data_IF_693948442070
#
_entry.id   IF_693948442070
#
_cell.length_a   1.000
_cell.length_b   1.000
_cell.length_c   1.000
_cell.angle_alpha   90.00
_cell.angle_beta   90.00
_cell.angle_gamma   90.00
#
_symmetry.space_group_name_H-M   'P 1'
#
loop_
_entity.id
_entity.type
_entity.pdbx_description
1 polymer ?
#
# COMPACT_ATOMS: atom_id res chain seq x y z
N UNK A 1 17.10 -31.05 9.07
CA UNK A 1 15.31 -30.30 9.29
C UNK A 1 15.27 -29.01 10.36
N UNK A 2 15.96 -27.76 9.55
CA UNK A 2 15.55 -26.79 9.70
C UNK A 2 14.33 -26.34 10.71
N UNK A 3 13.95 -25.96 12.10
CA UNK A 3 12.67 -25.62 12.33
C UNK A 3 11.65 -24.73 11.49
N UNK A 4 11.12 -24.77 10.87
CA UNK A 4 9.73 -23.92 10.04
C UNK A 4 9.63 -22.59 10.86
N UNK A 5 10.56 -21.75 10.99
CA UNK A 5 10.24 -20.54 11.55
C UNK A 5 9.12 -19.97 10.93
N UNK A 6 8.00 -20.06 12.04
CA UNK A 6 6.59 -19.76 11.54
C UNK A 6 6.72 -18.62 11.94
N UNK A 7 6.91 -17.90 10.42
CA UNK A 7 7.10 -16.11 10.16
C UNK A 7 5.79 -15.78 10.36
N UNK A 8 5.83 -14.74 11.72
CA UNK A 8 4.41 -14.08 12.00
C UNK A 8 4.18 -12.76 11.46
N UNK A 9 5.27 -11.80 11.62
CA UNK A 9 5.27 -10.60 11.21
C UNK A 9 6.14 -10.65 10.16
N UNK A 10 5.51 -9.67 8.89
CA UNK A 10 6.10 -8.97 7.53
C UNK A 10 6.01 -8.14 7.54
N UNK A 11 7.40 -7.07 7.74
CA UNK A 11 7.66 -5.58 7.30
C UNK A 11 7.98 -5.26 6.38
N UNK A 12 7.12 -4.42 5.44
CA UNK A 12 7.26 -4.20 4.09
C UNK A 12 7.34 -2.67 4.41
N UNK A 13 8.55 -2.32 3.94
CA UNK A 13 9.14 -0.85 3.91
C UNK A 13 9.42 -0.19 2.74
N UNK A 14 9.00 1.07 2.16
CA UNK A 14 9.63 1.40 1.12
C UNK A 14 8.82 3.11 1.03
N UNK A 15 9.51 3.64 0.18
CA UNK A 15 8.77 4.80 -0.02
C UNK A 15 7.35 5.32 0.06
N UNK A 16 7.01 6.40 -0.07
CA UNK A 16 5.28 6.73 -0.35
C UNK A 16 4.99 6.55 -1.81
N UNK A 17 4.05 5.80 -1.81
CA UNK A 17 3.64 5.18 -3.53
C UNK A 17 4.42 4.59 -3.74
N UNK A 18 4.99 3.31 -2.91
CA UNK A 18 5.62 2.35 -4.32
C UNK A 18 5.18 1.34 -3.95
N UNK A 19 3.49 1.14 -3.56
CA UNK A 19 2.61 0.25 -3.66
C UNK A 19 2.53 -0.37 -2.21
N UNK A 20 2.41 -0.32 -0.94
CA UNK A 20 3.26 -1.44 -0.36
C UNK A 20 1.65 -1.46 0.36
N UNK A 21 0.67 -0.55 0.38
CA UNK A 21 -0.83 -0.59 0.90
C UNK A 21 -1.35 -1.30 -0.43
N UNK A 22 -1.06 -1.81 -1.59
CA UNK A 22 -1.79 -2.23 -2.44
C UNK A 22 -1.33 -4.09 -3.11
N UNK A 23 0.05 -4.06 -2.57
CA UNK A 23 0.52 -5.62 -2.02
C UNK A 23 -0.14 -6.09 -0.65
N UNK A 24 -0.35 -5.38 0.19
CA UNK A 24 -1.01 -6.26 0.83
C UNK A 24 -2.40 -6.49 1.24
N UNK A 25 -3.02 -5.97 0.34
CA UNK A 25 -4.46 -5.71 -0.49
C UNK A 25 -4.63 -7.01 -1.37
N UNK A 26 -3.31 -7.16 -2.27
CA UNK A 26 -3.32 -8.19 -2.98
C UNK A 26 -2.83 -9.46 -2.44
N UNK A 27 -2.09 -9.29 -1.44
CA UNK A 27 -2.32 -10.41 -0.79
C UNK A 27 -2.77 -11.47 -0.15
N UNK A 28 -3.67 -10.48 0.80
CA UNK A 28 -5.47 -11.12 1.52
C UNK A 28 -6.15 -11.12 0.32
N UNK A 29 -6.51 -11.07 -1.04
CA UNK A 29 -7.07 -11.54 -2.14
C UNK A 29 -6.79 -12.92 -2.77
N UNK A 30 -5.36 -12.99 -2.74
CA UNK A 30 -4.28 -14.26 -2.91
C UNK A 30 -4.72 -15.22 -2.55
N UNK A 31 -4.43 -15.31 -0.80
CA UNK A 31 -4.61 -15.99 0.18
C UNK A 31 -5.95 -16.12 0.37
N UNK A 32 -7.32 -15.68 -0.02
CA UNK A 32 -8.47 -15.67 0.18
C UNK A 32 -8.50 -15.62 2.00
N UNK A 33 -7.94 -14.86 2.46
CA UNK A 33 -7.79 -14.64 3.93
C UNK A 33 -8.91 -13.69 4.41
N UNK A 34 -9.97 -14.14 5.47
CA UNK A 34 -10.25 -12.98 6.50
C UNK A 34 -9.05 -11.93 6.76
N UNK A 35 -9.59 -10.22 6.66
CA UNK A 35 -7.91 -9.20 6.90
C UNK A 35 -8.57 -8.45 7.94
N UNK A 36 -7.93 -8.23 8.43
CA UNK A 36 -8.03 -6.50 9.39
C UNK A 36 -7.39 -5.76 8.84
N UNK A 37 -7.98 -4.82 8.27
CA UNK A 37 -6.95 -3.41 7.70
C UNK A 37 -6.94 -2.12 8.77
N UNK A 38 -5.77 -1.61 9.42
CA UNK A 38 -5.96 -0.73 10.18
C UNK A 38 -4.89 0.05 9.68
N UNK A 39 -5.15 1.27 9.92
CA UNK A 39 -4.50 2.50 9.49
C UNK A 39 -4.72 3.45 10.34
N UNK A 40 -3.76 4.96 10.49
CA UNK A 40 -4.05 5.79 11.55
C UNK A 40 -5.43 6.45 11.48
N UNK A 41 -6.10 6.57 10.88
CA UNK A 41 -7.80 6.90 11.09
C UNK A 41 -8.59 6.24 11.45
N UNK A 42 -8.58 4.67 11.78
CA UNK A 42 -9.32 3.37 11.72
C UNK A 42 -9.01 3.23 13.29
N UNK A 43 -7.84 2.67 13.63
CA UNK A 43 -7.33 1.89 14.59
C UNK A 43 -7.72 2.33 15.89
N UNK A 44 -8.03 3.90 16.14
CA UNK A 44 -8.27 4.62 17.39
C UNK A 44 -9.70 3.83 17.48
N UNK A 45 -10.88 3.84 16.75
CA UNK A 45 -12.02 3.57 17.02
C UNK A 45 -12.74 1.46 17.06
N UNK A 46 -11.09 0.81 16.64
CA UNK A 46 -11.55 -0.46 16.64
C UNK A 46 -11.25 -0.97 18.35
N UNK A 47 -12.40 -1.76 18.26
CA UNK A 47 -12.59 -2.84 19.16
C UNK A 47 -12.00 -3.86 18.88
N UNK A 48 -10.64 -4.37 20.57
CA UNK A 48 -9.93 -5.42 20.23
C UNK A 48 -11.03 -6.97 19.98
N UNK A 49 -11.81 -6.78 20.45
CA UNK A 49 -12.60 -7.86 21.34
C UNK A 49 -13.37 -9.38 20.20
N UNK A 50 -12.91 -9.11 18.94
CA UNK A 50 -13.23 -9.88 17.80
C UNK A 50 -11.88 -10.14 16.65
N UNK A 51 -11.21 -10.54 17.15
CA UNK A 51 -9.39 -10.76 16.63
C UNK A 51 -9.29 -12.15 15.60
N UNK A 52 -10.12 -12.70 16.37
CA UNK A 52 -10.43 -14.57 16.09
C UNK A 52 -10.72 -14.64 15.10
N UNK A 53 -11.56 -13.95 14.20
CA UNK A 53 -12.27 -14.01 13.13
C UNK A 53 -11.27 -13.62 11.71
N UNK A 54 -10.26 -12.99 12.12
CA UNK A 54 -9.52 -12.49 11.10
C UNK A 54 -8.17 -13.71 10.98
N UNK A 55 -7.70 -14.01 9.54
CA UNK A 55 -6.80 -14.38 9.53
C UNK A 55 -5.36 -13.85 9.31
N UNK A 56 -5.35 -12.65 9.13
CA UNK A 56 -4.54 -11.60 8.30
C UNK A 56 -4.89 -10.18 9.04
N UNK A 57 -3.78 -9.77 9.72
CA UNK A 57 -3.89 -8.27 10.51
C UNK A 57 -2.71 -7.57 8.96
N UNK A 58 -3.00 -6.57 8.70
CA UNK A 58 -2.58 -5.40 7.80
C UNK A 58 -2.51 -3.97 8.99
N UNK A 59 -1.37 -3.73 9.25
CA UNK A 59 -1.54 -2.31 9.68
C UNK A 59 -0.32 -1.39 8.90
N UNK A 60 -1.50 -0.16 8.15
CA UNK A 60 -0.80 0.41 7.00
C UNK A 60 0.04 1.85 7.26
N UNK A 61 1.17 1.81 7.47
CA UNK A 61 1.41 3.39 7.59
C UNK A 61 2.36 3.21 9.05
N UNK A 62 2.35 2.33 9.66
CA UNK A 62 2.87 2.34 11.51
C UNK A 62 3.51 3.79 11.64
N UNK A 63 4.35 4.27 11.13
CA UNK A 63 5.35 5.26 11.05
C UNK A 63 3.90 6.70 11.19
N UNK A 64 3.05 6.64 10.99
CA UNK A 64 1.84 7.43 11.09
C UNK A 64 1.58 7.41 12.93
N UNK A 65 1.49 6.72 13.21
CA UNK A 65 1.19 6.33 14.92
C UNK A 65 2.05 6.84 15.86
N UNK A 66 3.35 7.36 15.37
CA UNK A 66 4.56 7.58 16.63
C UNK A 66 4.15 8.64 16.88
N UNK A 67 4.49 8.80 18.33
CA UNK A 67 4.24 9.84 19.36
C UNK A 67 2.62 9.91 20.28
N UNK A 68 1.99 8.98 19.98
CA UNK A 68 0.52 8.89 20.14
C UNK A 68 0.49 7.27 20.83
N UNK A 69 1.00 7.87 22.50
CA UNK A 69 1.29 6.24 23.23
C UNK A 69 -0.09 5.76 23.59
N UNK A 70 -1.33 6.01 23.36
CA UNK A 70 -2.40 5.54 23.01
C UNK A 70 -2.76 4.33 21.49
N UNK A 71 -1.92 4.90 20.75
CA UNK A 71 -2.23 4.12 19.78
C UNK A 71 -1.13 2.89 19.11
N UNK A 72 0.09 3.63 19.87
CA UNK A 72 1.37 2.59 20.10
C UNK A 72 0.96 1.33 20.95
N UNK A 73 0.36 1.36 22.24
CA UNK A 73 -0.25 0.54 23.17
C UNK A 73 -1.61 -0.09 22.38
N UNK A 74 -2.22 0.02 21.59
CA UNK A 74 -3.71 -0.53 21.15
C UNK A 74 -3.14 -1.03 20.28
N UNK A 75 -2.22 -1.10 18.63
CA UNK A 75 -1.46 -1.49 18.08
C UNK A 75 -0.79 -2.72 18.98
N UNK A 76 0.42 -2.47 19.80
CA UNK A 76 0.96 -3.63 20.30
C UNK A 76 0.07 -4.73 20.85
N UNK A 77 -1.32 -4.61 21.50
CA UNK A 77 -1.89 -5.13 22.63
C UNK A 77 -2.64 -6.45 20.81
N UNK A 78 -2.91 -5.25 19.81
CA UNK A 78 -3.53 -6.11 18.43
C UNK A 78 -2.79 -7.05 18.10
N UNK A 79 -1.17 -6.95 17.76
CA UNK A 79 -0.13 -7.88 17.13
C UNK A 79 0.08 -8.75 18.67
N UNK A 80 0.43 -8.72 19.52
CA UNK A 80 0.50 -9.91 20.85
C UNK A 80 -1.12 -10.85 21.05
N UNK A 81 -2.10 -10.70 21.07
CA UNK A 81 -2.90 -11.05 20.48
C UNK A 81 -3.44 -12.12 18.99
N UNK A 82 -2.87 -11.30 18.23
CA UNK A 82 -2.51 -12.21 16.97
C UNK A 82 -1.50 -13.08 16.81
N UNK A 83 -0.62 -12.78 17.21
CA UNK A 83 0.08 -13.62 17.42
C UNK A 83 0.18 -15.09 18.42
N UNK A 84 -0.11 -14.74 19.78
CA UNK A 84 -0.96 -15.71 20.53
C UNK A 84 -1.90 -16.46 19.71
N UNK A 85 -3.10 -15.67 18.60
CA UNK A 85 -4.05 -16.54 17.95
C UNK A 85 -3.22 -17.77 16.97
N UNK A 86 -1.92 -17.10 16.14
CA UNK A 86 -1.12 -17.70 15.75
C UNK A 86 -1.07 -17.26 14.01
N UNK A 87 -2.23 -16.32 14.09
CA UNK A 87 -2.70 -15.28 12.65
C UNK A 87 -1.16 -14.75 11.94
N UNK A 88 -1.19 -14.56 10.79
CA UNK A 88 -0.58 -13.50 9.85
C UNK A 88 -0.65 -12.35 9.89
N UNK A 89 0.43 -11.05 10.05
CA UNK A 89 0.59 -9.57 10.21
C UNK A 89 1.56 -9.40 9.14
N UNK A 90 0.81 -8.44 8.71
CA UNK A 90 1.80 -7.79 7.94
C UNK A 90 1.73 -5.75 8.06
N UNK A 91 2.49 -5.39 8.10
CA UNK A 91 3.16 -4.20 8.76
C UNK A 91 4.41 -3.37 7.22
N UNK A 92 2.96 -1.88 7.53
CA UNK A 92 4.06 -1.05 6.19
C UNK A 92 4.35 -0.36 6.64
N UNK A 93 5.53 0.62 6.28
CA UNK A 93 6.22 1.51 7.19
C UNK A 93 6.91 2.13 5.83
N UNK A 94 6.78 3.67 5.71
CA UNK A 94 7.36 4.59 4.95
C UNK A 94 9.08 4.75 5.07
N UNK A 95 9.37 4.50 6.71
CA UNK A 95 10.50 5.02 7.38
C UNK A 95 11.49 3.79 7.74
N UNK A 96 12.25 3.35 7.60
CA UNK A 96 13.52 2.43 8.25
C UNK A 96 13.07 2.47 9.27
N UNK A 97 12.87 1.01 10.23
CA UNK A 97 12.20 0.44 11.41
C UNK A 97 13.62 1.45 12.27
N UNK A 98 14.65 1.02 12.16
CA UNK A 98 15.71 2.19 13.07
C UNK A 98 15.76 3.62 13.26
N UNK A 99 15.13 4.51 12.21
CA UNK A 99 15.09 5.64 12.18
C UNK A 99 13.61 6.19 13.29
N UNK A 100 12.28 4.96 13.56
CA UNK A 100 10.95 5.38 14.11
C UNK A 100 11.84 5.28 15.36
N UNK A 101 11.13 6.16 16.44
CA UNK A 101 11.13 6.89 17.33
C UNK A 101 9.86 6.17 18.48
N UNK A 102 9.10 4.98 18.23
CA UNK A 102 8.57 4.72 19.46
C UNK A 102 8.30 4.72 20.47
N UNK A 103 7.36 5.60 21.42
CA UNK A 103 7.09 5.55 22.88
C UNK A 103 7.19 4.06 23.63
N UNK A 104 6.86 3.31 22.91
CA UNK A 104 6.34 1.69 23.30
C UNK A 104 7.80 1.01 22.62
N UNK A 105 9.21 0.81 23.60
CA UNK A 105 10.13 0.20 22.63
C UNK A 105 9.65 -1.19 22.62
N UNK A 106 9.04 -1.68 23.20
CA UNK A 106 8.83 -3.38 22.81
C UNK A 106 7.76 -3.39 21.54
N UNK A 107 7.16 -2.56 20.96
CA UNK A 107 6.66 -2.52 19.63
C UNK A 107 7.73 -2.32 18.57
N UNK A 108 8.85 -1.83 18.97
CA UNK A 108 10.00 -1.15 17.90
C UNK A 108 11.05 -3.20 17.61
N UNK A 109 11.24 -3.55 19.02
CA UNK A 109 11.80 -4.91 19.03
C UNK A 109 10.86 -5.82 18.69
N UNK A 110 9.36 -6.05 18.56
CA UNK A 110 8.20 -6.99 17.81
C UNK A 110 8.27 -6.67 16.44
N UNK A 111 8.65 -5.65 15.84
CA UNK A 111 8.37 -5.28 14.25
C UNK A 111 10.10 -6.04 13.59
N UNK A 112 11.00 -5.65 14.64
CA UNK A 112 12.50 -6.59 14.13
C UNK A 112 12.42 -7.96 14.15
N UNK A 113 11.45 -8.84 15.03
CA UNK A 113 11.87 -10.07 15.35
C UNK A 113 11.77 -10.79 13.98
N UNK A 114 11.03 -10.62 13.08
CA UNK A 114 10.98 -11.79 11.69
C UNK A 114 11.37 -11.23 10.57
N UNK A 115 10.24 -11.06 9.43
CA UNK A 115 11.11 -10.41 8.18
C UNK A 115 10.88 -9.25 7.50
N UNK A 116 11.87 -8.70 7.74
CA UNK A 116 11.85 -7.43 6.49
C UNK A 116 11.81 -6.80 5.02
N UNK A 117 11.26 -6.40 4.39
CA UNK A 117 11.37 -6.63 2.98
C UNK A 117 11.22 -5.29 2.80
N UNK A 118 12.34 -4.84 2.06
CA UNK A 118 12.02 -3.18 1.16
C UNK A 118 11.78 -3.23 -0.23
N UNK A 119 10.62 -2.27 -0.34
CA UNK A 119 10.28 -2.38 -1.60
C UNK A 119 10.31 -0.90 -2.24
N UNK A 120 11.34 -1.42 -3.28
CA UNK A 120 11.69 -0.65 -4.05
C UNK A 120 10.50 0.30 -4.73
N UNK A 121 10.73 1.47 -5.28
CA UNK A 121 10.30 2.07 -6.56
C UNK A 121 10.01 1.06 -7.93
N UNK A 122 9.36 1.15 -8.63
CA UNK A 122 8.81 0.65 -10.24
C UNK A 122 9.60 1.66 -10.75
N UNK A 123 10.45 0.47 -12.00
CA UNK A 123 10.71 1.00 -12.74
C UNK A 123 9.98 2.03 -13.92
N UNK A 124 10.53 2.93 -14.44
CA UNK A 124 9.83 3.44 -15.57
C UNK A 124 8.94 1.97 -16.63
N UNK A 125 9.52 0.91 -17.19
CA UNK A 125 9.15 0.29 -17.49
C UNK A 125 8.22 -0.45 -17.23
N UNK A 126 8.30 -0.70 -15.86
CA UNK A 126 7.23 -1.47 -14.86
C UNK A 126 6.12 -0.31 -14.59
N UNK A 127 6.09 0.74 -14.24
CA UNK A 127 5.02 2.05 -14.00
C UNK A 127 4.23 1.79 -15.75
N UNK A 128 4.65 1.78 -16.95
CA UNK A 128 4.31 1.76 -18.27
C UNK A 128 2.99 0.57 -18.00
N UNK A 129 3.89 -0.62 -17.66
CA UNK A 129 3.04 -1.93 -17.97
C UNK A 129 1.30 -1.74 -16.27
N UNK A 130 1.60 -1.21 -15.21
CA UNK A 130 0.69 -0.99 -14.37
C UNK A 130 -0.33 0.05 -15.31
N UNK A 131 0.42 1.09 -16.04
CA UNK A 131 -0.93 2.16 -16.65
C UNK A 131 -1.11 1.26 -17.56
N UNK A 132 -0.95 0.78 -18.59
CA UNK A 132 -1.44 -0.40 -19.57
C UNK A 132 -2.56 -1.39 -19.44
N UNK A 133 -2.28 -1.68 -18.00
CA UNK A 133 -2.72 -3.17 -17.39
C UNK A 133 -4.05 -2.10 -16.70
N UNK A 134 -4.00 -1.04 -16.03
CA UNK A 134 -5.32 -0.20 -15.34
C UNK A 134 -6.07 0.41 -16.64
N UNK A 135 -5.60 0.88 -17.66
CA UNK A 135 -6.29 1.11 -18.98
C UNK A 135 -7.33 0.18 -19.07
N UNK A 136 -6.32 -1.08 -19.47
CA UNK A 136 -7.05 -2.07 -20.49
C UNK A 136 -8.59 -2.50 -19.18
N UNK A 137 -7.89 -2.71 -18.02
CA UNK A 137 -9.25 -3.19 -17.01
C UNK A 137 -10.46 -1.90 -16.89
N UNK A 138 -10.33 -0.67 -17.91
CA UNK A 138 -11.60 0.12 -17.66
C UNK A 138 -12.26 0.05 -19.58
N UNK A 139 -11.28 -0.76 -20.06
CA UNK A 139 -12.02 -1.43 -21.85
C UNK A 139 -11.78 -0.52 -22.58
N UNK A 140 -10.38 0.10 -22.29
CA UNK A 140 -9.34 1.12 -23.24
C UNK A 140 -7.64 1.15 -23.04
N UNK A 141 -7.36 1.03 -24.84
CA UNK A 141 -6.52 0.66 -25.29
C UNK A 141 -4.82 1.38 -24.68
N UNK A 142 -4.13 1.69 -23.91
CA UNK A 142 -3.53 2.88 -23.74
C UNK A 142 -2.17 2.99 -24.35
N UNK A 143 -1.53 3.61 -25.45
CA UNK A 143 -0.49 3.33 -26.34
C UNK A 143 0.99 3.94 -25.85
N UNK A 144 1.50 3.05 -26.31
CA UNK A 144 3.59 3.32 -25.66
C UNK A 144 3.52 5.07 -25.16
N UNK A 145 3.25 5.37 -26.94
CA UNK A 145 3.68 6.76 -27.28
C UNK A 145 3.04 7.29 -26.25
N UNK A 146 1.47 7.16 -25.37
CA UNK A 146 0.64 8.49 -24.51
C UNK A 146 1.82 7.56 -23.10
N UNK A 147 1.99 6.84 -22.73
CA UNK A 147 2.75 6.81 -21.34
C UNK A 147 3.92 7.08 -21.43
N UNK A 148 4.61 7.16 -22.49
CA UNK A 148 5.81 7.89 -22.18
C UNK A 148 5.91 8.94 -22.50
N UNK A 149 4.70 9.88 -22.51
CA UNK A 149 4.25 11.41 -22.67
C UNK A 149 4.17 11.60 -21.42
N UNK A 150 2.64 10.38 -20.58
CA UNK A 150 2.51 10.92 -19.62
C UNK A 150 3.81 10.75 -18.31
N UNK A 151 4.54 9.82 -18.34
CA UNK A 151 5.93 9.38 -17.12
C UNK A 151 6.70 10.92 -17.61
N UNK A 152 6.75 11.62 -18.62
CA UNK A 152 7.79 12.30 -19.16
C UNK A 152 7.58 13.73 -18.40
N UNK A 153 6.22 14.06 -18.81
CA UNK A 153 5.78 15.36 -18.24
C UNK A 153 4.90 15.56 -17.18
N UNK A 154 4.21 14.35 -16.23
CA UNK A 154 3.98 13.91 -15.08
C UNK A 154 4.67 13.92 -13.60
N UNK A 155 3.91 13.99 -12.63
CA UNK A 155 4.75 13.50 -11.18
C UNK A 155 4.88 11.97 -11.47
N UNK A 156 6.04 11.68 -11.37
CA UNK A 156 6.23 9.80 -11.42
C UNK A 156 5.87 8.70 -10.21
N UNK A 157 4.85 9.57 -9.67
CA UNK A 157 4.79 8.61 -8.40
C UNK A 157 3.25 7.69 -8.82
N UNK A 158 3.11 6.89 -8.43
CA UNK A 158 2.52 5.56 -9.32
C UNK A 158 0.80 6.14 -8.78
N UNK A 159 0.50 6.05 -7.56
CA UNK A 159 -0.56 7.13 -7.25
C UNK A 159 -1.08 8.08 -8.21
N UNK A 160 -0.40 9.18 -8.31
CA UNK A 160 -0.49 10.36 -9.39
C UNK A 160 -1.11 9.60 -10.63
N UNK A 161 0.43 8.42 -11.04
CA UNK A 161 -0.02 8.12 -12.51
C UNK A 161 -1.37 7.52 -12.63
N UNK A 162 -1.45 6.46 -11.20
CA UNK A 162 -2.77 5.63 -11.77
C UNK A 162 -3.74 6.51 -11.57
N UNK A 163 -4.14 7.89 -11.11
CA UNK A 163 -5.04 9.01 -10.36
C UNK A 163 -5.62 9.78 -12.12
N UNK A 164 -4.29 9.83 -12.88
CA UNK A 164 -4.28 10.53 -14.33
C UNK A 164 -5.34 9.53 -15.27
N UNK A 165 -4.62 8.25 -15.47
CA UNK A 165 -5.78 7.04 -15.85
C UNK A 165 -6.94 7.40 -15.67
N UNK A 166 -7.49 7.51 -14.62
CA UNK A 166 -8.56 7.77 -14.31
C UNK A 166 -9.64 9.09 -14.55
N UNK A 167 -8.58 10.01 -14.34
CA UNK A 167 -9.02 11.42 -14.55
C UNK A 167 -9.10 11.12 -16.34
N UNK A 168 -8.27 10.68 -17.07
CA UNK A 168 -8.36 10.60 -18.23
C UNK A 168 -9.75 10.15 -18.52
N UNK A 169 -10.06 8.79 -18.54
CA UNK A 169 -10.97 8.00 -18.85
C UNK A 169 -12.05 8.37 -18.16
N UNK A 170 -12.46 9.05 -17.30
CA UNK A 170 -13.97 10.01 -17.19
C UNK A 170 -13.71 10.81 -17.97
N UNK A 171 -12.77 11.82 -18.37
CA UNK A 171 -12.70 13.02 -19.35
C UNK A 171 -13.56 12.08 -20.81
N UNK A 172 -12.61 11.39 -21.24
CA UNK A 172 -12.99 11.09 -22.36
C UNK A 172 -14.38 10.96 -22.39
N UNK A 173 -14.68 9.89 -22.14
CA UNK A 173 -16.10 9.44 -22.29
C UNK A 173 -17.27 10.72 -21.95
N UNK A 174 -16.73 11.63 -20.98
CA UNK A 174 -17.69 12.52 -20.27
C UNK A 174 -18.03 13.78 -22.08
N UNK A 175 -16.79 13.98 -22.29
CA UNK A 175 -16.53 14.85 -23.50
C UNK A 175 -16.93 13.91 -25.06
N UNK A 176 -16.84 12.48 -24.60
CA UNK A 176 -16.85 11.62 -26.15
C UNK A 176 -15.87 11.85 -27.24
N UNK A 177 -14.90 12.06 -26.17
CA UNK A 177 -13.26 12.20 -27.40
C UNK A 177 -12.43 10.83 -27.04
N UNK A 178 -11.49 10.30 -27.99
CA UNK A 178 -10.45 9.50 -28.25
C UNK A 178 -9.59 10.45 -27.49
N UNK A 179 -8.55 9.40 -26.66
CA UNK A 179 -7.44 9.82 -26.24
C UNK A 179 -6.18 9.27 -26.73
N UNK A 180 -5.88 11.25 -26.80
CA UNK A 180 -4.39 11.37 -27.88
C UNK A 180 -3.71 12.47 -26.99
N UNK A 181 -2.40 12.60 -27.69
CA UNK A 181 -1.45 13.66 -26.04
C UNK A 181 -2.08 14.86 -26.49
N UNK A 182 -2.46 15.32 -27.45
CA UNK A 182 -2.96 16.80 -27.44
C UNK A 182 -4.81 16.80 -26.79
N UNK A 183 -5.25 15.70 -26.44
CA UNK A 183 -6.77 15.59 -25.42
C UNK A 183 -5.73 15.74 -24.13
N UNK A 184 -4.58 14.73 -23.95
CA UNK A 184 -4.49 14.89 -22.89
C UNK A 184 -3.20 15.86 -21.72
N UNK A 185 -2.96 17.07 -23.00
CA UNK A 185 -2.40 18.41 -22.74
C UNK A 185 -3.39 19.14 -22.29
N UNK A 186 -4.61 19.14 -22.88
CA UNK A 186 -6.09 20.09 -22.78
C UNK A 186 -6.03 19.82 -21.24
N UNK A 187 -6.92 18.58 -20.94
CA UNK A 187 -7.43 17.85 -19.79
C UNK A 187 -6.56 18.12 -18.73
N UNK A 188 -5.16 18.19 -18.64
CA UNK A 188 -4.03 18.18 -17.50
C UNK A 188 -3.39 19.03 -17.45
N UNK A 189 -3.77 20.51 -18.06
CA UNK A 189 -2.97 21.55 -18.36
C UNK A 189 -3.84 22.44 -17.29
N UNK A 190 -4.90 22.54 -16.75
CA UNK A 190 -5.56 22.93 -15.38
C UNK A 190 -5.21 22.33 -14.24
N UNK A 191 -4.56 21.54 -14.12
CA UNK A 191 -4.08 20.91 -12.58
C UNK A 191 -2.28 21.10 -12.34
#
# INVERSE_FOLDING_TARGET
MEPERNQKIVVLIGDKYSGKSHLCKALADYTNSSMLFLNDTNISNYEISSLDQYELLIVDNIDLIINNSSLEEKIFTIINEMILLKKKICITSTSILQNIKFRLPDLLSRLKSDQIINITELSDEDKIKVLQKNASERGWLLKSNVCDYIINHYKRDLFFLCGCIKYIDTTSLSLKKNITIPFIKKIMSYK
#
